data_IF_087844107386
#
_entry.id   IF_087844107386
#
_cell.length_a   1.000
_cell.length_b   1.000
_cell.length_c   1.000
_cell.angle_alpha   90.00
_cell.angle_beta   90.00
_cell.angle_gamma   90.00
#
_symmetry.space_group_name_H-M   'P 1'
#
loop_
_entity.id
_entity.type
_entity.pdbx_description
1 polymer ?
#
# COMPACT_ATOMS: atom_id res chain seq x y z
N UNK A 1 -9.35 -1.58 1.63
CA UNK A 1 -9.31 -3.20 1.31
C UNK A 1 -10.67 -3.43 2.14
N UNK A 2 -11.82 -4.52 1.81
CA UNK A 2 -12.77 -4.66 2.53
C UNK A 2 -11.98 -5.85 3.30
N UNK A 3 -12.53 -5.34 4.92
CA UNK A 3 -11.93 -6.30 6.07
C UNK A 3 -13.27 -6.54 6.89
N UNK A 4 -12.81 -8.23 7.76
CA UNK A 4 -13.84 -8.66 8.79
C UNK A 4 -13.26 -8.05 9.82
N UNK A 5 -14.40 -7.71 10.89
CA UNK A 5 -13.95 -7.44 12.22
C UNK A 5 -15.37 -7.90 12.67
N UNK A 6 -15.04 -7.93 14.45
CA UNK A 6 -16.44 -7.95 15.48
C UNK A 6 -16.48 -6.10 15.74
N UNK A 7 -18.19 -5.93 15.35
CA UNK A 7 -18.65 -4.58 15.75
C UNK A 7 -18.71 -4.56 16.98
N UNK A 8 -18.76 -6.06 17.89
CA UNK A 8 -18.78 -5.58 19.50
C UNK A 8 -18.02 -4.98 19.89
N UNK A 9 -16.25 -5.55 19.95
CA UNK A 9 -15.27 -5.39 20.34
C UNK A 9 -14.23 -4.65 19.29
N UNK A 10 -14.57 -4.48 18.45
CA UNK A 10 -13.52 -3.81 17.07
C UNK A 10 -12.51 -5.16 16.94
N UNK A 11 -12.62 -6.61 17.37
CA UNK A 11 -11.29 -7.19 16.95
C UNK A 11 -11.09 -7.42 15.68
N UNK A 12 -10.50 -7.48 14.91
CA UNK A 12 -10.10 -7.28 13.15
C UNK A 12 -9.79 -9.34 13.59
N UNK A 13 -10.61 -10.40 12.19
CA UNK A 13 -10.25 -11.40 11.87
C UNK A 13 -9.06 -11.13 10.72
N UNK A 14 -7.90 -11.79 11.56
CA UNK A 14 -6.43 -11.78 10.80
C UNK A 14 -6.54 -13.32 10.55
N UNK A 15 -5.36 -12.96 9.45
CA UNK A 15 -5.10 -14.13 8.83
C UNK A 15 -3.99 -15.04 9.41
N UNK A 16 -3.68 -16.74 9.53
CA UNK A 16 -3.15 -17.55 10.44
C UNK A 16 -1.65 -17.60 10.29
N UNK A 17 -2.29 -17.24 8.70
CA UNK A 17 -0.48 -17.25 8.22
C UNK A 17 -0.12 -16.21 8.11
N UNK A 18 -0.51 -14.80 7.78
CA UNK A 18 -0.11 -13.42 7.59
C UNK A 18 -0.47 -12.88 8.67
N UNK A 19 0.25 -11.59 9.08
CA UNK A 19 -0.15 -10.39 10.11
C UNK A 19 -1.14 -10.01 9.56
N UNK A 20 -2.12 -9.75 8.95
CA UNK A 20 -2.70 -8.95 7.74
C UNK A 20 -4.16 -9.50 8.04
N UNK A 21 -5.41 -8.55 8.63
CA UNK A 21 -6.50 -8.85 8.40
C UNK A 21 -7.15 -9.42 7.33
N UNK A 22 -8.07 -10.58 6.83
CA UNK A 22 -8.96 -11.20 5.94
C UNK A 22 -9.66 -10.01 5.44
N UNK A 23 -10.28 -10.56 4.29
CA UNK A 23 -10.94 -9.28 3.03
C UNK A 23 -12.19 -10.23 2.75
N UNK A 24 -13.44 -9.78 2.95
CA UNK A 24 -14.27 -10.37 2.70
C UNK A 24 -14.81 -10.70 0.94
N UNK A 25 -15.42 -11.61 0.49
CA UNK A 25 -15.47 -11.87 -1.13
C UNK A 25 -16.72 -12.73 -0.65
N UNK A 26 -17.32 -12.23 -2.05
CA UNK A 26 -18.55 -12.95 -2.00
C UNK A 26 -18.14 -14.00 -4.00
N UNK A 27 -18.35 -15.01 -3.24
CA UNK A 27 -18.27 -16.46 -4.86
C UNK A 27 -19.79 -16.97 -4.89
N UNK A 28 -19.32 -17.98 -5.91
CA UNK A 28 -20.87 -18.59 -6.36
C UNK A 28 -21.33 -18.90 -4.91
N UNK A 29 -20.83 -19.91 -4.58
CA UNK A 29 -21.33 -20.44 -2.99
C UNK A 29 -21.45 -19.88 -1.67
N UNK A 30 -21.48 -18.53 -2.11
CA UNK A 30 -21.97 -17.61 -0.19
C UNK A 30 -20.04 -16.53 -0.30
N UNK A 31 -20.43 -15.71 0.78
CA UNK A 31 -19.20 -14.90 1.32
C UNK A 31 -18.32 -15.91 2.09
N UNK A 32 -17.13 -15.51 1.87
CA UNK A 32 -16.09 -16.32 2.08
C UNK A 32 -14.64 -15.04 2.64
N UNK A 33 -13.96 -15.18 3.66
CA UNK A 33 -12.91 -14.78 3.63
C UNK A 33 -11.33 -15.14 2.94
N UNK A 34 -10.97 -13.84 2.78
CA UNK A 34 -9.32 -14.49 1.79
C UNK A 34 -8.22 -13.59 2.19
N UNK A 35 -6.86 -13.95 2.55
CA UNK A 35 -6.02 -13.23 2.24
C UNK A 35 -5.31 -13.02 1.37
N UNK A 36 -5.56 -11.53 1.07
CA UNK A 36 -4.68 -11.50 -0.73
C UNK A 36 -3.14 -11.59 -0.47
N UNK A 37 -2.76 -11.61 0.67
CA UNK A 37 -1.10 -11.75 0.79
C UNK A 37 -0.40 -13.44 0.50
N UNK A 38 -1.35 -14.58 1.60
CA UNK A 38 -0.78 -15.53 0.58
C UNK A 38 -1.71 -16.51 0.60
N UNK A 39 -3.19 -15.86 -0.08
CA UNK A 39 -4.31 -16.90 -0.59
C UNK A 39 -4.72 -17.80 -0.14
N UNK A 40 -4.92 -17.76 1.51
CA UNK A 40 -5.72 -18.30 2.35
C UNK A 40 -6.99 -18.36 2.00
N UNK A 41 -7.58 -18.93 2.15
CA UNK A 41 -9.05 -18.90 2.31
C UNK A 41 -9.96 -19.32 3.75
N UNK A 42 -10.80 -18.81 4.28
CA UNK A 42 -11.74 -19.61 5.09
C UNK A 42 -13.50 -19.31 4.92
N UNK A 43 -14.06 -19.73 5.59
CA UNK A 43 -15.71 -19.50 5.84
C UNK A 43 -15.51 -18.02 6.84
N UNK A 44 -16.60 -17.71 6.96
CA UNK A 44 -16.67 -16.94 8.12
C UNK A 44 -17.07 -17.11 9.70
N UNK A 45 -16.65 -16.74 10.66
CA UNK A 45 -16.60 -17.23 11.90
C UNK A 45 -17.95 -16.71 12.23
N UNK A 46 -18.65 -17.84 13.08
CA UNK A 46 -19.86 -17.57 14.02
C UNK A 46 -19.43 -16.91 15.36
N UNK A 47 -18.63 -16.81 15.84
CA UNK A 47 -18.09 -15.93 16.52
C UNK A 47 -16.76 -15.21 16.77
N UNK A 48 -16.66 -14.36 17.30
CA UNK A 48 -14.87 -13.62 17.95
C UNK A 48 -14.75 -14.00 18.32
N UNK A 49 -13.25 -15.30 18.27
CA UNK A 49 -12.71 -15.42 18.81
C UNK A 49 -12.34 -14.56 20.28
N UNK A 50 -11.85 -13.48 20.36
CA UNK A 50 -12.11 -12.34 21.73
C UNK A 50 -12.74 -12.38 22.15
N UNK A 51 -14.13 -11.77 22.06
CA UNK A 51 -15.01 -11.57 23.13
C UNK A 51 -16.46 -12.32 22.79
N UNK A 52 -16.46 -13.75 22.19
CA UNK A 52 -17.34 -14.49 22.03
C UNK A 52 -18.99 -13.97 21.68
N UNK A 53 -18.94 -12.56 20.87
CA UNK A 53 -19.80 -12.07 20.24
C UNK A 53 -20.14 -12.39 18.85
N UNK A 54 -21.51 -12.39 18.47
CA UNK A 54 -21.68 -12.74 17.32
C UNK A 54 -21.66 -11.81 16.02
N UNK A 55 -21.69 -10.58 16.32
CA UNK A 55 -21.94 -9.46 15.46
C UNK A 55 -20.37 -9.49 14.71
N UNK A 56 -20.32 -10.27 13.83
CA UNK A 56 -19.02 -10.04 13.08
C UNK A 56 -19.60 -9.42 11.85
N UNK A 57 -19.15 -8.22 11.09
CA UNK A 57 -19.54 -7.43 9.86
C UNK A 57 -18.17 -7.54 8.97
N UNK A 58 -18.20 -7.09 7.81
CA UNK A 58 -17.25 -6.53 7.24
C UNK A 58 -17.71 -5.32 6.78
N UNK A 59 -16.45 -4.55 7.07
CA UNK A 59 -16.43 -2.87 6.39
C UNK A 59 -15.70 -3.21 4.75
N UNK A 60 -16.15 -2.65 4.11
CA UNK A 60 -15.60 -2.69 2.82
C UNK A 60 -15.38 -1.00 2.45
N UNK A 61 -14.93 -0.68 2.17
CA UNK A 61 -14.28 0.45 1.45
C UNK A 61 -13.80 -0.40 -0.19
N UNK A 62 -13.98 -0.90 -0.61
CA UNK A 62 -13.92 -1.56 -2.10
C UNK A 62 -14.46 -1.20 -3.09
N UNK A 63 -13.74 -1.13 -4.42
CA UNK A 63 -14.45 -0.91 -5.56
C UNK A 63 -15.83 -1.85 -5.96
N UNK A 64 -15.94 -2.80 -5.52
CA UNK A 64 -17.50 -3.65 -6.04
C UNK A 64 -18.12 -2.88 -4.71
N UNK A 65 -17.91 -2.29 -3.68
CA UNK A 65 -19.47 -1.97 -2.97
C UNK A 65 -19.65 -0.55 -3.23
N UNK A 66 -18.71 0.12 -4.25
CA UNK A 66 -18.81 1.39 -4.96
C UNK A 66 -19.63 1.21 -6.16
N UNK A 67 -19.05 0.12 -6.77
CA UNK A 67 -20.00 -0.46 -7.51
C UNK A 67 -21.49 -0.69 -7.84
N UNK A 68 -21.70 -1.22 -6.56
CA UNK A 68 -23.29 -1.79 -6.15
C UNK A 68 -24.09 -0.73 -5.84
N UNK A 69 -23.24 -0.02 -4.53
CA UNK A 69 -24.27 1.30 -4.13
C UNK A 69 -24.32 2.23 -5.78
N UNK A 70 -23.08 3.09 -6.43
CA UNK A 70 -23.30 3.44 -7.76
C UNK A 70 -24.63 2.58 -8.94
N UNK A 71 -24.95 1.39 -9.18
CA UNK A 71 -25.40 0.75 -10.10
C UNK A 71 -26.93 0.72 -9.54
N UNK A 72 -27.16 1.19 -8.24
CA UNK A 72 -28.83 1.21 -7.56
C UNK A 72 -29.28 2.97 -7.88
N UNK A 73 -28.17 3.54 -7.78
CA UNK A 73 -28.63 5.15 -7.92
C UNK A 73 -28.14 5.62 -9.29
N UNK A 74 -27.58 5.32 -10.13
CA UNK A 74 -27.63 5.68 -11.56
C UNK A 74 -28.11 4.44 -12.35
N UNK A 75 -28.42 5.06 -13.42
CA UNK A 75 -29.00 4.32 -14.27
C UNK A 75 -28.24 4.00 -15.87
N UNK A 76 -27.15 4.07 -15.96
CA UNK A 76 -26.01 3.74 -16.32
C UNK A 76 -25.03 2.40 -15.85
N UNK A 77 -24.71 1.43 -16.62
CA UNK A 77 -23.78 0.28 -16.62
C UNK A 77 -22.54 1.30 -15.89
N UNK A 78 -21.80 0.26 -14.85
CA UNK A 78 -21.07 0.58 -14.12
C UNK A 78 -19.97 -0.06 -13.73
N UNK A 79 -19.01 -0.26 -14.70
CA UNK A 79 -18.03 -1.55 -15.14
C UNK A 79 -16.90 -1.32 -13.79
N UNK A 80 -16.77 -2.49 -13.09
CA UNK A 80 -15.09 -2.25 -12.52
C UNK A 80 -14.36 -3.03 -12.79
N UNK A 81 -13.13 -2.43 -12.90
CA UNK A 81 -12.03 -2.67 -13.66
C UNK A 81 -10.72 -2.58 -11.67
N UNK A 82 -10.58 -3.90 -11.48
CA UNK A 82 -9.58 -4.37 -10.38
C UNK A 82 -8.92 -5.73 -10.65
N UNK A 83 -7.84 -5.89 -10.00
CA UNK A 83 -7.26 -7.10 -10.01
C UNK A 83 -7.85 -8.84 -9.53
N UNK A 84 -8.99 -8.43 -8.76
CA UNK A 84 -10.04 -9.71 -8.45
C UNK A 84 -10.40 -9.82 -9.80
N UNK A 85 -11.23 -8.81 -10.31
CA UNK A 85 -12.64 -9.14 -11.91
C UNK A 85 -11.70 -9.47 -13.07
N UNK A 86 -10.39 -8.47 -13.51
CA UNK A 86 -9.90 -8.50 -14.70
C UNK A 86 -8.50 -9.67 -14.44
N UNK A 87 -8.62 -10.78 -15.22
CA UNK A 87 -7.97 -11.91 -15.16
C UNK A 87 -6.92 -12.27 -16.39
N UNK A 88 -7.24 -11.06 -17.41
CA UNK A 88 -6.09 -10.81 -18.54
C UNK A 88 -6.06 -9.32 -18.72
N UNK A 89 -4.44 -9.42 -19.36
CA UNK A 89 -4.07 -7.90 -19.35
C UNK A 89 -4.91 -7.59 -20.94
N UNK A 90 -5.55 -8.49 -21.72
CA UNK A 90 -6.12 -7.97 -22.77
C UNK A 90 -7.97 -7.29 -22.78
N UNK A 91 -8.32 -8.23 -21.44
CA UNK A 91 -9.55 -7.65 -20.88
C UNK A 91 -9.57 -6.52 -20.10
N UNK A 92 -8.64 -5.97 -19.85
CA UNK A 92 -8.10 -4.55 -19.56
C UNK A 92 -8.47 -3.41 -20.47
N UNK A 93 -7.37 -4.14 -21.51
CA UNK A 93 -7.20 -3.13 -22.61
C UNK A 93 -8.26 -2.96 -23.38
N UNK A 94 -8.93 -3.65 -23.23
CA UNK A 94 -11.00 -3.97 -24.14
C UNK A 94 -11.42 -2.33 -23.33
N UNK A 95 -11.58 -2.52 -21.95
CA UNK A 95 -12.45 -2.04 -21.18
C UNK A 95 -12.02 -0.23 -21.25
N UNK A 96 -10.70 -0.57 -21.22
CA UNK A 96 -9.81 1.00 -21.38
C UNK A 96 -10.12 1.63 -23.10
N UNK A 97 -10.45 0.70 -23.93
CA UNK A 97 -10.51 1.19 -25.22
C UNK A 97 -12.08 1.69 -25.39
N UNK A 98 -12.85 0.43 -25.12
CA UNK A 98 -14.80 1.26 -24.70
C UNK A 98 -14.66 1.84 -23.90
N UNK A 99 -14.18 2.36 -22.59
CA UNK A 99 -14.38 3.71 -21.97
C UNK A 99 -13.62 4.87 -22.39
N UNK A 100 -12.67 5.04 -23.52
CA UNK A 100 -12.39 5.89 -24.23
C UNK A 100 -12.86 6.34 -25.34
N UNK A 101 -13.78 5.07 -25.95
CA UNK A 101 -14.74 5.29 -26.93
C UNK A 101 -15.87 5.95 -26.78
N UNK A 102 -16.35 5.80 -25.24
CA UNK A 102 -17.47 6.39 -24.82
C UNK A 102 -18.51 5.46 -24.26
N UNK A 103 -18.37 3.84 -25.09
CA UNK A 103 -19.19 3.25 -24.64
C UNK A 103 -19.61 2.50 -23.01
N UNK A 104 -18.35 2.82 -22.68
CA UNK A 104 -18.51 3.12 -21.00
C UNK A 104 -18.84 4.13 -20.30
N UNK A 105 -19.65 4.52 -20.20
CA UNK A 105 -19.85 5.57 -19.11
C UNK A 105 -19.37 5.84 -17.54
N UNK A 106 -19.52 5.10 -16.63
CA UNK A 106 -19.02 5.03 -15.67
C UNK A 106 -17.75 3.67 -15.49
N UNK A 107 -16.73 3.84 -14.73
CA UNK A 107 -15.81 3.07 -15.02
C UNK A 107 -15.37 3.37 -13.16
N UNK A 108 -15.76 2.47 -12.37
CA UNK A 108 -14.89 2.23 -11.02
C UNK A 108 -13.42 1.70 -10.64
N UNK A 109 -12.64 1.66 -10.36
CA UNK A 109 -11.27 0.23 -10.11
C UNK A 109 -10.36 1.24 -9.22
N UNK A 110 -9.12 0.58 -9.30
CA UNK A 110 -7.98 0.76 -8.22
C UNK A 110 -7.70 1.36 -9.10
N UNK A 111 -6.04 1.46 -8.51
CA UNK A 111 -5.04 2.04 -9.12
C UNK A 111 -4.11 1.83 -11.01
N UNK A 112 -5.12 0.93 -11.46
CA UNK A 112 -4.75 -0.05 -12.45
C UNK A 112 -5.64 1.28 -13.44
N UNK A 113 -6.65 1.43 -12.74
CA UNK A 113 -7.11 2.64 -14.26
C UNK A 113 -6.43 4.13 -14.59
N UNK A 114 -5.52 4.48 -13.55
CA UNK A 114 -4.76 5.34 -13.49
C UNK A 114 -3.64 5.11 -14.69
N UNK A 115 -3.17 4.24 -14.92
CA UNK A 115 -2.27 3.43 -15.84
C UNK A 115 -2.40 3.55 -16.93
N UNK A 116 -2.10 4.10 -17.79
CA UNK A 116 -2.13 3.82 -19.50
C UNK A 116 -2.86 4.84 -20.39
N UNK A 117 -3.56 5.85 -19.76
CA UNK A 117 -4.86 6.04 -20.53
C UNK A 117 -4.80 7.78 -20.43
N UNK A 118 -5.51 8.06 -21.71
CA UNK A 118 -6.02 9.50 -22.57
C UNK A 118 -7.06 9.51 -22.91
N UNK A 119 -7.94 9.75 -21.91
CA UNK A 119 -9.59 9.79 -22.21
C UNK A 119 -9.99 11.52 -22.22
N UNK A 120 -9.70 11.93 -23.68
CA UNK A 120 -10.35 13.52 -23.62
C UNK A 120 -11.60 13.66 -23.08
N UNK A 121 -12.68 12.80 -22.59
CA UNK A 121 -14.27 12.78 -22.69
C UNK A 121 -14.27 12.63 -21.29
N UNK A 122 -13.52 12.30 -20.55
CA UNK A 122 -14.08 11.69 -19.02
C UNK A 122 -14.57 13.38 -18.24
N UNK A 123 -15.03 13.32 -17.96
CA UNK A 123 -16.09 14.86 -17.74
C UNK A 123 -15.99 14.80 -15.63
N UNK A 124 -15.62 13.33 -15.38
CA UNK A 124 -15.67 13.34 -13.70
C UNK A 124 -14.94 12.55 -13.45
N UNK A 125 -13.96 12.89 -11.99
CA UNK A 125 -12.98 11.99 -11.74
C UNK A 125 -13.56 11.91 -10.00
N UNK A 126 -13.08 10.97 -9.30
CA UNK A 126 -13.23 11.13 -7.90
C UNK A 126 -12.49 9.73 -7.38
N UNK A 127 -11.50 10.58 -6.38
CA UNK A 127 -10.94 9.93 -5.80
C UNK A 127 -11.78 9.82 -4.49
N UNK A 128 -12.04 8.64 -4.01
CA UNK A 128 -13.02 8.06 -3.11
C UNK A 128 -11.73 8.50 -1.45
N UNK A 129 -10.82 7.58 -1.63
CA UNK A 129 -9.68 7.43 -0.71
C UNK A 129 -8.23 8.61 -0.57
N UNK A 130 -8.24 9.61 -0.80
CA UNK A 130 -6.63 9.95 -1.17
C UNK A 130 -5.74 9.82 -0.22
N UNK A 131 -5.92 9.37 1.21
CA UNK A 131 -5.29 9.34 2.61
C UNK A 131 -4.63 8.02 1.49
N UNK A 132 -5.31 6.39 1.23
CA UNK A 132 -4.21 5.66 1.12
C UNK A 132 -3.02 6.14 0.10
N UNK A 133 -2.93 7.04 -0.88
CA UNK A 133 -1.61 7.68 -1.23
C UNK A 133 -0.67 8.66 -0.43
N UNK A 134 -1.27 9.04 0.18
CA UNK A 134 -0.59 9.79 1.15
C UNK A 134 0.46 9.28 1.43
N UNK A 135 -0.34 8.52 2.49
CA UNK A 135 0.55 7.87 3.64
C UNK A 135 1.28 6.65 3.31
N UNK A 136 1.52 6.60 2.17
CA UNK A 136 1.38 4.95 1.81
C UNK A 136 2.65 3.96 2.96
N UNK A 137 1.98 3.28 3.84
CA UNK A 137 3.38 2.50 4.54
C UNK A 137 4.01 3.27 5.33
N UNK A 138 3.87 4.48 5.77
CA UNK A 138 5.48 5.24 6.43
C UNK A 138 6.23 5.74 5.51
N UNK A 139 6.23 5.39 3.58
CA UNK A 139 7.23 5.24 2.88
C UNK A 139 7.45 6.98 2.90
N UNK A 140 8.11 7.74 2.98
CA UNK A 140 8.88 9.12 2.72
C UNK A 140 8.73 9.17 0.97
N UNK A 141 8.60 8.32 0.11
CA UNK A 141 8.13 8.90 -1.19
C UNK A 141 6.92 8.94 -1.46
N UNK A 142 5.90 8.49 -0.21
CA UNK A 142 4.19 8.26 -0.61
C UNK A 142 3.77 9.60 -1.18
N UNK A 143 4.08 10.73 -0.56
CA UNK A 143 3.63 12.12 -0.85
C UNK A 143 4.40 12.49 -2.28
N UNK A 144 5.51 12.14 -3.01
CA UNK A 144 5.85 12.65 -4.05
C UNK A 144 4.98 11.48 -5.56
N UNK A 145 4.72 10.46 -5.05
CA UNK A 145 4.10 9.57 -5.72
C UNK A 145 2.21 10.12 -5.63
N UNK A 146 2.00 10.37 -4.98
CA UNK A 146 0.40 10.73 -4.30
C UNK A 146 0.48 12.07 -5.27
N UNK A 147 1.62 12.96 -5.76
CA UNK A 147 1.37 14.16 -6.74
C UNK A 147 1.45 13.77 -7.96
N UNK A 148 2.17 12.95 -8.23
CA UNK A 148 2.62 11.85 -9.24
C UNK A 148 1.13 11.94 -10.30
N UNK A 149 0.79 10.96 -9.24
CA UNK A 149 -1.05 10.27 -9.84
C UNK A 149 -2.06 11.46 -9.56
N UNK A 150 -1.77 12.61 -8.61
CA UNK A 150 -3.19 13.48 -8.78
C UNK A 150 -2.69 14.76 -10.46
N UNK A 151 -1.68 14.52 -10.59
CA UNK A 151 -1.27 14.98 -12.16
C UNK A 151 -1.73 14.52 -13.06
N UNK A 152 -1.26 13.12 -12.82
CA UNK A 152 -2.06 12.40 -13.89
C UNK A 152 -3.28 12.28 -14.54
N UNK A 153 -3.79 12.20 -13.26
CA UNK A 153 -5.18 12.13 -13.05
C UNK A 153 -5.67 13.53 -13.58
N UNK A 154 -5.49 14.27 -12.85
CA UNK A 154 -5.87 16.17 -13.26
C UNK A 154 -5.52 16.27 -14.86
N UNK A 155 -4.50 15.73 -15.57
CA UNK A 155 -4.39 16.14 -17.21
C UNK A 155 -4.99 15.06 -17.76
N UNK A 156 -5.80 14.05 -17.47
CA UNK A 156 -6.32 13.43 -18.13
C UNK A 156 -7.78 13.96 -17.91
N UNK A 157 -8.35 14.99 -17.37
CA UNK A 157 -9.52 14.86 -17.65
C UNK A 157 -9.99 16.04 -18.45
N UNK A 158 -11.20 16.60 -18.87
CA UNK A 158 -11.39 17.26 -20.42
C UNK A 158 -10.98 19.13 -19.58
N UNK A 159 -11.23 19.65 -20.24
CA UNK A 159 -10.64 20.93 -19.65
C UNK A 159 -12.03 21.68 -19.02
N UNK A 160 -13.34 20.81 -19.26
CA UNK A 160 -14.37 21.91 -18.41
C UNK A 160 -14.68 20.11 -16.87
N UNK A 161 -13.75 19.74 -16.91
CA UNK A 161 -14.21 18.53 -15.94
C UNK A 161 -14.13 18.51 -14.72
N UNK A 162 -14.34 18.15 -13.42
CA UNK A 162 -14.23 18.08 -12.55
C UNK A 162 -12.91 16.99 -11.62
N UNK A 163 -12.50 17.44 -10.77
CA UNK A 163 -12.07 16.29 -9.85
C UNK A 163 -12.64 16.43 -8.51
N UNK A 164 -12.97 15.31 -7.56
CA UNK A 164 -13.28 15.15 -6.70
C UNK A 164 -12.40 14.89 -5.65
N UNK A 165 -11.71 15.38 -4.58
CA UNK A 165 -10.76 14.51 -3.50
C UNK A 165 -11.35 14.43 -2.14
N UNK A 166 -11.51 12.69 -1.75
CA UNK A 166 -12.32 12.68 -0.50
C UNK A 166 -10.83 12.31 0.51
N UNK A 167 -11.12 12.55 1.46
CA UNK A 167 -9.57 12.60 2.30
C UNK A 167 -10.00 13.07 4.15
N UNK A 168 -9.93 12.46 4.91
CA UNK A 168 -9.77 12.86 6.08
C UNK A 168 -8.69 13.79 6.83
N UNK A 169 -7.89 14.31 5.69
CA UNK A 169 -6.79 15.48 6.28
C UNK A 169 -6.78 16.16 4.75
N UNK A 170 -8.17 17.59 4.46
CA UNK A 170 -7.87 18.14 3.63
C UNK A 170 -6.92 19.29 3.96
N UNK A 171 -6.56 19.81 4.65
CA UNK A 171 -5.25 20.45 4.75
C UNK A 171 -3.87 19.82 4.48
N UNK A 172 -3.59 18.90 4.13
CA UNK A 172 -2.39 17.86 3.87
C UNK A 172 -1.96 18.91 2.64
N UNK A 173 -0.76 19.32 3.02
CA UNK A 173 0.70 20.12 2.18
C UNK A 173 0.24 19.92 0.75
N UNK A 174 0.36 18.90 0.04
CA UNK A 174 0.62 18.18 -1.18
C UNK A 174 -0.90 18.04 -1.79
N UNK A 175 -1.91 18.34 -1.23
CA UNK A 175 -3.29 18.40 -1.74
C UNK A 175 -3.49 19.90 -1.80
N UNK A 176 -3.55 20.60 -0.54
CA UNK A 176 -3.56 22.03 -0.84
C UNK A 176 -2.55 22.62 -1.98
N UNK A 177 -1.19 22.25 -1.88
CA UNK A 177 -0.49 22.65 -3.59
C UNK A 177 -0.59 22.33 -4.82
N UNK A 178 -1.20 21.24 -4.81
CA UNK A 178 -1.77 20.55 -6.03
C UNK A 178 -3.33 21.46 -6.42
N UNK A 179 -4.04 21.60 -5.61
CA UNK A 179 -5.21 22.36 -5.74
C UNK A 179 -4.66 23.81 -6.16
N UNK A 180 -3.97 24.92 -5.78
CA UNK A 180 -3.23 25.61 -6.24
C UNK A 180 -2.54 25.74 -7.92
N UNK A 181 -2.09 24.22 -8.44
CA UNK A 181 -0.95 24.55 -9.18
C UNK A 181 0.36 24.72 -9.34
N UNK A 182 0.84 24.79 -7.64
CA UNK A 182 2.11 24.40 -7.39
C UNK A 182 2.95 23.85 -7.52
N UNK A 183 3.16 22.75 -8.06
CA UNK A 183 3.75 21.17 -8.00
C UNK A 183 5.32 21.83 -8.15
N UNK A 184 5.68 22.92 -8.50
CA UNK A 184 7.18 23.06 -7.98
C UNK A 184 7.35 23.11 -6.90
N UNK A 185 6.65 23.97 -5.85
CA UNK A 185 6.84 24.05 -4.81
C UNK A 185 6.51 22.91 -3.70
N UNK A 186 5.69 22.20 -4.12
CA UNK A 186 5.47 20.77 -3.45
C UNK A 186 7.12 20.09 -3.68
N UNK A 187 7.87 19.84 -5.03
CA UNK A 187 8.84 18.99 -4.71
C UNK A 187 9.83 20.04 -3.97
N UNK A 188 10.02 20.87 -4.39
CA UNK A 188 11.31 21.92 -3.64
C UNK A 188 11.02 21.83 -2.14
N UNK A 189 9.58 21.65 -1.24
CA UNK A 189 9.52 21.20 0.01
C UNK A 189 9.85 19.79 0.22
N UNK A 190 9.29 18.66 -0.53
CA UNK A 190 9.72 17.42 -0.23
C UNK A 190 11.86 17.12 -1.00
N UNK A 191 12.45 17.66 -1.63
CA UNK A 191 14.20 17.64 -1.78
C UNK A 191 14.31 18.39 -0.54
N UNK A 192 14.13 19.26 0.20
CA UNK A 192 14.58 20.01 1.38
C UNK A 192 14.38 18.96 2.57
N UNK A 193 13.64 18.77 2.47
CA UNK A 193 12.92 17.90 3.62
C UNK A 193 13.86 16.50 3.23
N UNK A 194 14.05 15.75 2.28
CA UNK A 194 14.61 15.01 2.26
C UNK A 194 16.22 14.58 2.18
N UNK A 195 16.53 16.61 2.10
CA UNK A 195 18.27 16.47 2.29
C UNK A 195 18.65 17.00 3.70
N UNK A 196 17.66 17.61 4.63
CA UNK A 196 17.73 17.54 5.94
C UNK A 196 17.49 16.15 6.51
N UNK A 197 16.65 15.28 6.16
CA UNK A 197 16.49 14.10 7.07
C UNK A 197 17.90 13.20 6.20
N UNK A 198 18.53 13.28 5.35
CA UNK A 198 19.38 12.49 4.93
C UNK A 198 18.99 11.30 4.29
N UNK A 199 17.65 11.43 3.04
CA UNK A 199 16.96 10.47 2.41
C UNK A 199 17.34 10.52 1.07
N UNK A 200 17.30 9.67 0.29
CA UNK A 200 17.49 9.37 -1.18
C UNK A 200 16.41 10.47 -1.68
N UNK A 201 17.37 11.25 -2.78
CA UNK A 201 18.52 11.20 -3.18
C UNK A 201 19.79 11.40 -2.84
N UNK A 202 20.05 12.15 -1.81
CA UNK A 202 21.20 12.35 -0.91
C UNK A 202 22.21 11.84 -0.62
N UNK A 203 21.43 10.62 -0.14
CA UNK A 203 22.20 9.13 0.34
C UNK A 203 21.66 8.08 0.11
N UNK A 204 22.47 7.23 0.09
CA UNK A 204 22.36 5.67 -0.95
C UNK A 204 21.25 5.11 0.65
N UNK A 205 20.53 3.65 0.10
CA UNK A 205 19.71 3.22 1.14
C UNK A 205 19.94 1.81 0.82
N UNK A 206 19.95 1.11 1.74
CA UNK A 206 19.25 0.05 1.80
C UNK A 206 18.84 -0.95 2.70
N UNK A 207 17.51 -2.07 2.75
CA UNK A 207 17.25 -2.70 3.75
C UNK A 207 17.72 -4.11 3.90
N UNK A 208 18.13 -3.93 5.06
CA UNK A 208 18.61 -5.57 5.16
C UNK A 208 17.29 -6.40 5.98
N UNK A 209 16.85 -7.37 5.65
CA UNK A 209 15.80 -8.12 6.07
C UNK A 209 16.13 -9.58 6.28
N UNK A 210 15.96 -10.22 7.42
CA UNK A 210 16.34 -11.40 8.02
C UNK A 210 14.50 -11.88 8.19
N UNK A 211 14.77 -13.03 7.28
CA UNK A 211 13.07 -14.23 7.25
C UNK A 211 13.00 -15.29 7.87
N UNK A 212 12.59 -15.88 8.89
CA UNK A 212 12.37 -16.97 10.04
C UNK A 212 11.11 -17.20 9.77
N UNK A 213 10.90 -19.03 9.59
CA UNK A 213 9.62 -19.24 9.63
C UNK A 213 9.18 -19.34 11.26
N UNK A 214 10.24 -19.89 12.22
CA UNK A 214 10.01 -19.32 13.43
C UNK A 214 10.11 -18.21 14.25
N UNK A 215 9.21 -18.13 15.47
CA UNK A 215 8.33 -16.77 15.68
C UNK A 215 9.94 -16.67 16.60
N UNK A 216 10.51 -17.30 17.39
CA UNK A 216 11.54 -17.27 18.42
C UNK A 216 12.63 -16.94 18.04
N UNK A 217 13.09 -17.62 16.86
CA UNK A 217 14.26 -16.83 15.72
C UNK A 217 14.24 -15.60 15.94
N UNK A 218 12.69 -14.97 15.51
CA UNK A 218 12.23 -13.87 14.88
C UNK A 218 12.86 -12.96 16.50
N UNK A 219 12.32 -13.21 17.51
CA UNK A 219 12.67 -12.39 18.33
C UNK A 219 13.89 -12.37 18.72
N UNK A 220 14.73 -13.42 18.24
CA UNK A 220 16.33 -13.52 18.87
C UNK A 220 17.05 -12.74 17.49
N UNK A 221 16.44 -12.88 16.52
CA UNK A 221 16.96 -11.81 15.41
C UNK A 221 16.78 -10.33 15.15
N UNK A 222 15.61 -9.80 16.09
CA UNK A 222 15.42 -8.69 16.44
C UNK A 222 16.28 -7.88 17.95
N UNK A 223 16.80 -8.82 18.61
CA UNK A 223 17.94 -8.67 19.80
C UNK A 223 19.18 -8.66 19.62
N UNK A 224 19.43 -9.64 18.34
CA UNK A 224 20.95 -9.40 17.92
C UNK A 224 20.80 -8.23 16.84
N UNK A 225 19.95 -7.64 16.03
CA UNK A 225 19.65 -6.49 15.60
C UNK A 225 19.75 -5.18 16.13
N UNK A 226 19.37 -5.35 17.08
CA UNK A 226 18.65 -4.44 18.20
C UNK A 226 20.38 -4.08 18.92
N UNK A 227 21.12 -4.77 19.26
CA UNK A 227 22.44 -4.81 19.79
C UNK A 227 23.61 -4.54 18.87
N UNK A 228 23.33 -5.02 17.32
CA UNK A 228 24.16 -4.33 16.10
C UNK A 228 23.76 -2.45 16.13
N UNK A 229 22.52 -2.29 15.96
CA UNK A 229 22.25 -0.90 16.01
C UNK A 229 22.66 -0.12 17.25
N UNK A 230 22.70 -0.32 18.19
CA UNK A 230 22.94 0.72 19.83
C UNK A 230 24.47 0.59 19.22
N UNK A 231 25.47 -0.09 18.90
CA UNK A 231 27.00 -0.35 19.07
C UNK A 231 27.49 0.03 17.91
N UNK A 232 26.70 0.14 16.30
CA UNK A 232 27.31 0.27 15.21
C UNK A 232 28.19 1.91 15.53
N UNK A 233 29.30 2.23 14.76
CA UNK A 233 29.49 3.81 14.78
C UNK A 233 29.94 4.17 12.63
N UNK A 234 30.08 2.95 11.87
CA UNK A 234 30.61 3.36 10.61
C UNK A 234 29.71 4.17 10.04
N UNK A 235 28.39 3.81 10.13
CA UNK A 235 27.52 4.53 9.28
C UNK A 235 25.75 4.59 10.23
N UNK A 236 24.83 5.10 9.38
CA UNK A 236 23.47 5.37 9.45
C UNK A 236 22.93 3.44 9.87
N UNK A 237 21.98 3.04 10.94
CA UNK A 237 21.30 2.08 10.57
C UNK A 237 20.41 2.65 11.68
N UNK A 238 19.08 2.31 10.94
CA UNK A 238 18.03 2.75 11.62
C UNK A 238 16.77 0.84 12.08
N UNK A 239 16.40 1.12 12.99
CA UNK A 239 15.50 0.13 13.30
C UNK A 239 16.65 -0.56 14.77
N UNK A 240 16.16 -2.06 14.85
CA UNK A 240 15.46 -3.14 14.00
C UNK A 240 14.09 -2.44 14.28
N UNK A 241 13.10 -3.37 13.24
CA UNK A 241 11.65 -2.53 13.34
C UNK A 241 11.22 -4.05 12.55
N UNK A 242 10.06 -4.07 12.50
CA UNK A 242 9.28 -4.93 11.83
C UNK A 242 8.48 -4.11 10.84
N UNK A 243 8.69 -4.92 8.93
CA UNK A 243 7.87 -4.30 8.24
C UNK A 243 5.89 -4.44 8.23
N UNK A 244 5.48 -3.22 7.93
CA UNK A 244 4.26 -3.36 8.13
C UNK A 244 3.55 -4.24 8.34
N UNK A 245 3.68 -5.25 7.48
CA UNK A 245 3.15 -6.80 7.70
C UNK A 245 4.29 -7.83 8.38
N UNK A 246 4.65 -7.65 9.55
CA UNK A 246 5.15 -8.71 10.00
C UNK A 246 5.73 -10.26 9.78
N UNK A 247 4.72 -10.67 10.08
CA UNK A 247 4.30 -12.17 8.80
C UNK A 247 4.17 -12.75 7.45
N UNK A 248 4.44 -12.77 6.53
CA UNK A 248 3.58 -13.46 5.42
C UNK A 248 3.95 -15.03 5.09
N UNK A 249 3.06 -15.50 5.09
CA UNK A 249 3.10 -16.63 4.68
C UNK A 249 3.87 -17.87 5.61
N UNK A 250 3.74 -17.92 6.72
CA UNK A 250 3.95 -18.44 7.78
C UNK A 250 5.66 -17.75 8.53
N UNK A 251 6.32 -16.95 7.18
CA UNK A 251 7.29 -16.40 7.53
C UNK A 251 7.44 -14.80 8.10
N UNK A 252 8.23 -15.04 9.12
CA UNK A 252 8.48 -13.43 10.04
C UNK A 252 9.28 -12.80 9.44
N UNK A 253 9.68 -11.41 9.86
CA UNK A 253 10.44 -10.43 9.10
C UNK A 253 10.52 -9.65 9.69
N UNK A 254 11.80 -9.41 10.57
CA UNK A 254 12.77 -8.43 10.75
C UNK A 254 13.33 -7.76 9.82
N UNK A 255 13.71 -6.20 9.95
CA UNK A 255 14.26 -4.91 9.04
C UNK A 255 15.09 -4.16 9.90
N UNK A 256 16.43 -4.09 9.32
CA UNK A 256 16.81 -2.62 9.67
C UNK A 256 17.17 -1.55 8.28
N UNK A 257 16.37 -0.31 8.34
CA UNK A 257 17.75 0.67 7.26
C UNK A 257 18.84 0.75 7.41
N UNK A 258 20.00 0.69 6.34
CA UNK A 258 20.76 0.79 6.17
C UNK A 258 21.27 2.79 4.95
N UNK A 259 21.32 3.71 6.25
CA UNK A 259 22.01 5.00 5.22
C UNK A 259 23.70 4.67 4.91
N UNK A 260 23.86 5.27 4.03
CA UNK A 260 25.74 5.50 3.34
C UNK A 260 25.40 6.83 2.90
N UNK A 261 26.81 7.41 2.49
CA UNK A 261 26.93 8.32 1.98
C UNK A 261 27.25 8.03 0.77
N UNK A 262 27.83 7.03 0.56
CA UNK A 262 28.28 6.60 -1.03
C UNK A 262 27.75 4.77 -0.56
N UNK A 263 27.92 4.07 -2.07
CA UNK A 263 28.11 2.42 -2.21
C UNK A 263 28.79 1.95 -1.38
N UNK A 264 30.28 2.12 -0.92
CA UNK A 264 31.06 1.81 -0.37
C UNK A 264 30.58 1.82 1.19
N UNK A 265 29.97 2.66 2.12
CA UNK A 265 29.20 2.86 3.12
C UNK A 265 28.68 1.83 3.39
N UNK A 266 27.32 1.81 2.56
CA UNK A 266 25.75 1.03 2.46
C UNK A 266 26.84 -0.41 2.34
N UNK A 267 27.95 -0.83 1.40
CA UNK A 267 28.27 -1.92 1.50
C UNK A 267 28.96 -2.86 2.42
N UNK A 268 29.45 -1.95 3.26
CA UNK A 268 30.42 -2.56 4.42
C UNK A 268 29.57 -2.78 5.37
N UNK A 269 28.39 -1.74 5.58
CA UNK A 269 27.40 -2.41 6.94
C UNK A 269 26.63 -3.24 6.41
N UNK A 270 26.63 -3.56 5.33
CA UNK A 270 25.56 -4.42 4.55
C UNK A 270 26.29 -6.16 5.14
N UNK A 271 27.94 -5.46 5.11
CA UNK A 271 28.39 -7.10 4.88
C UNK A 271 28.88 -7.36 6.54
N UNK A 272 28.40 -6.46 7.38
CA UNK A 272 28.87 -6.47 8.85
C UNK A 272 27.71 -7.06 8.96
N UNK A 273 26.23 -6.72 8.82
CA UNK A 273 25.35 -7.23 9.04
C UNK A 273 25.36 -9.04 8.72
N UNK A 274 25.58 -9.07 7.87
CA UNK A 274 25.74 -10.71 7.07
C UNK A 274 26.65 -10.81 8.22
N UNK A 275 27.60 -10.86 8.75
CA UNK A 275 28.53 -11.34 9.52
C UNK A 275 27.96 -11.86 10.74
N UNK A 276 26.22 -11.31 10.96
CA UNK A 276 26.06 -11.82 12.65
C UNK A 276 25.50 -12.91 12.63
N UNK A 277 25.14 -13.36 13.44
CA UNK A 277 24.74 -15.03 13.79
C UNK A 277 22.72 -14.97 14.05
N UNK A 278 22.84 -14.49 13.17
CA UNK A 278 21.38 -14.10 12.33
C UNK A 278 20.52 -15.73 11.84
N UNK A 279 19.66 -16.09 12.69
CA UNK A 279 19.48 -17.86 12.07
C UNK A 279 17.73 -17.39 11.40
N UNK A 280 17.83 -17.62 10.04
CA UNK A 280 17.15 -17.62 9.02
C UNK A 280 17.67 -17.16 7.59
N UNK A 281 16.53 -16.83 6.86
CA UNK A 281 17.47 -16.16 5.27
C UNK A 281 17.61 -14.56 5.62
N UNK A 282 18.61 -14.43 5.04
CA UNK A 282 19.34 -12.75 5.02
C UNK A 282 19.04 -12.07 3.62
N UNK A 283 18.16 -11.08 3.74
CA UNK A 283 17.73 -10.26 2.37
C UNK A 283 18.42 -9.00 2.38
N UNK A 284 18.85 -8.55 1.17
CA UNK A 284 19.41 -6.89 1.02
C UNK A 284 18.62 -6.83 -0.53
N UNK A 285 18.33 -5.58 -0.29
CA UNK A 285 17.27 -4.90 -1.00
C UNK A 285 17.91 -3.19 -1.06
N UNK A 286 19.44 -3.40 -1.91
CA UNK A 286 20.13 -2.01 -2.80
C UNK A 286 19.32 -1.05 -2.73
N UNK A 287 19.18 0.36 -2.66
CA UNK A 287 18.23 1.49 -3.55
C UNK A 287 16.87 0.92 -3.22
N UNK A 288 16.14 0.55 -2.26
CA UNK A 288 14.76 0.37 -2.74
C UNK A 288 13.86 1.31 -3.39
N UNK A 289 12.88 0.62 -4.51
CA UNK A 289 12.46 1.77 -5.21
C UNK A 289 10.61 1.77 -3.70
N UNK A 290 10.51 1.01 -3.19
CA UNK A 290 9.12 0.41 -2.09
C UNK A 290 10.00 0.22 -0.91
N UNK A 291 9.11 0.89 0.15
CA UNK A 291 9.39 0.77 1.69
C UNK A 291 8.97 -0.95 2.05
N UNK A 292 7.27 -1.43 1.40
CA UNK A 292 6.47 -2.37 2.06
C UNK A 292 7.29 -3.67 1.75
#
# INVERSE_FOLDING_TARGET
MPYFFCSDCGTPVKCENCDVVLALHKGKFGEFLKCHVCGFSSDLPLTCANCGGTNLQGVGFGTQRVEQELSEILNFEVFRMDSDKIRSKGESLRILKEFGEGKIRVLVGTKMVVKGLDFPNVSLVVILNADEFLYRGGDFRAEERAMQILYQISGRIRKEGKLLIQTYNPNHPVLREFLRGKMKNSYERMYEERERSGLPPFRRMAIFEVRTSSEENDRINFKVLEDFVENYKFGTVWGPTHPPVRKIRGTYRVRVVVLGNDAREVSKVLSDLESLPLRGRKIFNVDPVHLD
#
